data_IF_949317461843
#
_entry.id   IF_949317461843
#
_cell.length_a   1.000
_cell.length_b   1.000
_cell.length_c   1.000
_cell.angle_alpha   90.00
_cell.angle_beta   90.00
_cell.angle_gamma   90.00
#
_symmetry.space_group_name_H-M   'P 1'
#
loop_
_entity.id
_entity.type
_entity.pdbx_description
1 polymer ?
#
# COMPACT_ATOMS: atom_id res chain seq x y z
N UNK A 1 -15.83 -4.55 11.69
CA UNK A 1 -15.16 -4.22 10.28
C UNK A 1 -15.71 -3.04 9.18
N UNK A 2 -14.59 -3.12 8.85
CA UNK A 2 -15.14 -1.71 7.44
C UNK A 2 -15.33 -2.58 5.88
N UNK A 3 -16.56 -2.35 5.46
CA UNK A 3 -16.73 -2.40 4.41
C UNK A 3 -15.81 -2.51 3.45
N UNK A 4 -15.59 -3.29 2.45
CA UNK A 4 -14.54 -2.93 1.36
C UNK A 4 -15.16 -1.91 -0.12
N UNK A 5 -14.50 -0.91 -0.30
CA UNK A 5 -15.31 0.10 -0.71
C UNK A 5 -15.05 -0.77 -2.41
N UNK A 6 -15.74 -0.30 -2.96
CA UNK A 6 -15.61 -0.87 -4.71
C UNK A 6 -14.77 0.33 -6.04
N UNK A 7 -14.79 1.33 -5.19
CA UNK A 7 -14.31 2.58 -6.17
C UNK A 7 -13.26 3.25 -5.55
N UNK A 8 -12.80 3.54 -4.25
CA UNK A 8 -12.05 3.97 -3.20
C UNK A 8 -10.94 3.30 -2.42
N UNK A 9 -9.64 3.91 -2.64
CA UNK A 9 -8.74 2.69 -2.05
C UNK A 9 -8.00 4.03 -1.33
N UNK A 10 -6.96 3.33 -0.36
CA UNK A 10 -6.17 4.13 0.15
C UNK A 10 -4.58 3.47 -0.45
N UNK A 11 -3.93 4.10 -1.09
CA UNK A 11 -2.68 3.86 -1.61
C UNK A 11 -1.86 4.80 -0.84
N UNK A 12 -0.53 3.76 -0.73
CA UNK A 12 0.70 4.16 0.25
C UNK A 12 2.07 3.61 -0.27
N UNK A 13 2.65 5.03 -0.85
CA UNK A 13 4.09 4.73 -1.39
C UNK A 13 5.16 4.60 -0.32
N UNK A 14 5.98 3.56 -0.43
CA UNK A 14 7.16 3.32 0.54
C UNK A 14 8.16 2.59 -0.45
N UNK A 15 9.37 3.43 0.59
CA UNK A 15 10.79 3.60 0.10
C UNK A 15 11.71 3.08 1.41
N UNK A 16 12.27 1.66 1.74
CA UNK A 16 13.11 1.63 3.09
C UNK A 16 12.44 2.66 4.17
N UNK A 17 10.65 2.21 4.50
CA UNK A 17 10.36 2.71 5.36
C UNK A 17 10.77 2.29 6.73
N UNK A 18 11.12 1.23 7.42
CA UNK A 18 11.79 0.38 8.38
C UNK A 18 10.27 0.30 8.99
N UNK A 19 10.50 0.07 10.57
CA UNK A 19 9.21 -0.92 10.97
C UNK A 19 7.99 -0.08 11.08
N UNK A 20 8.21 1.43 11.27
CA UNK A 20 7.05 2.48 11.23
C UNK A 20 5.74 1.80 10.36
N UNK A 21 6.27 1.39 9.20
CA UNK A 21 5.33 1.26 7.99
C UNK A 21 4.47 0.76 8.38
N UNK A 22 4.38 -0.60 9.25
CA UNK A 22 3.64 -1.55 9.93
C UNK A 22 2.72 -0.86 10.36
N UNK A 23 3.07 0.04 11.79
CA UNK A 23 2.22 0.79 12.33
C UNK A 23 1.41 1.77 11.68
N UNK A 24 1.88 2.34 10.49
CA UNK A 24 1.23 3.09 9.47
C UNK A 24 -0.32 2.40 8.73
N UNK A 25 0.39 1.25 8.30
CA UNK A 25 -0.79 0.42 7.53
C UNK A 25 -1.74 0.10 8.21
N UNK A 26 -1.53 -0.57 9.36
CA UNK A 26 -2.64 -1.05 10.43
C UNK A 26 -3.34 0.30 11.19
N UNK A 27 -3.18 1.51 10.77
CA UNK A 27 -3.89 2.65 10.92
C UNK A 27 -5.08 2.95 10.01
N UNK A 28 -4.33 2.78 8.85
CA UNK A 28 -5.08 3.03 7.35
C UNK A 28 -6.24 1.69 7.33
N UNK A 29 -5.89 0.69 8.01
CA UNK A 29 -6.37 -0.43 7.60
C UNK A 29 -7.88 -0.30 8.67
N UNK A 30 -7.44 -0.14 9.92
CA UNK A 30 -8.37 0.51 11.20
C UNK A 30 -9.70 1.45 10.34
N UNK A 31 -9.13 2.54 9.22
CA UNK A 31 -10.22 3.63 9.12
C UNK A 31 -10.79 3.17 7.67
N UNK A 32 -10.19 2.08 6.49
CA UNK A 32 -10.10 2.32 5.48
C UNK A 32 -9.97 0.72 5.01
N UNK A 33 -10.68 0.20 3.93
CA UNK A 33 -10.90 -0.92 3.09
C UNK A 33 -11.17 -0.64 1.81
N UNK A 34 -10.14 -0.89 1.00
CA UNK A 34 -8.79 -1.78 0.58
C UNK A 34 -7.82 -0.79 1.07
N UNK A 35 -6.60 -1.06 1.30
CA UNK A 35 -5.52 -0.37 1.34
C UNK A 35 -4.62 -1.06 0.69
N UNK A 36 -3.73 -0.38 -0.32
CA UNK A 36 -2.54 -0.99 -0.85
C UNK A 36 -1.45 -0.28 -0.88
N UNK A 37 -0.43 -0.76 -0.98
CA UNK A 37 1.00 -0.25 -0.71
C UNK A 37 1.92 -1.13 -1.63
N UNK A 38 2.10 0.10 -2.15
CA UNK A 38 3.43 0.02 -3.15
C UNK A 38 4.75 -0.13 -2.83
N UNK A 39 5.41 -0.83 -2.46
CA UNK A 39 6.89 -0.82 -2.25
C UNK A 39 7.73 -0.77 -3.08
N UNK A 40 8.44 0.25 -3.16
CA UNK A 40 9.60 1.00 -4.10
C UNK A 40 10.97 0.66 -4.15
N UNK A 41 11.26 -0.93 -4.33
CA UNK A 41 12.39 -1.25 -4.19
C UNK A 41 12.96 -1.41 -3.08
N UNK A 42 12.81 -1.11 -1.86
CA UNK A 42 13.08 -1.42 -0.71
C UNK A 42 13.95 -2.69 -0.10
N UNK A 43 15.17 -2.32 0.64
CA UNK A 43 16.39 -3.45 0.49
C UNK A 43 15.92 -3.84 2.17
N UNK A 44 14.85 -2.80 2.92
CA UNK A 44 14.99 -3.41 4.23
C UNK A 44 14.13 -4.63 3.89
N UNK A 45 13.61 -4.73 6.02
CA UNK A 45 12.64 -6.28 5.83
C UNK A 45 11.12 -5.87 5.69
N UNK A 46 10.67 -4.28 4.87
CA UNK A 46 9.22 -4.11 5.11
C UNK A 46 8.87 -5.01 4.30
N UNK A 47 8.94 -5.25 3.07
CA UNK A 47 8.37 -5.76 2.32
C UNK A 47 8.11 -7.19 2.94
N UNK A 48 8.69 -7.98 3.81
CA UNK A 48 8.13 -9.37 3.73
C UNK A 48 7.52 -9.32 5.31
N UNK A 49 7.58 -8.15 6.13
CA UNK A 49 6.80 -7.82 6.86
C UNK A 49 5.01 -7.76 6.53
N UNK A 50 4.88 -6.74 5.36
CA UNK A 50 3.81 -6.20 5.15
C UNK A 50 3.48 -7.52 3.92
N UNK A 51 3.86 -8.14 3.95
CA UNK A 51 3.46 -9.22 2.87
C UNK A 51 2.77 -10.33 3.62
N UNK A 52 3.52 -10.44 5.05
CA UNK A 52 2.91 -11.06 6.20
C UNK A 52 1.50 -11.28 6.78
N UNK A 53 1.59 -9.76 6.86
CA UNK A 53 0.18 -8.79 7.11
C UNK A 53 -1.15 -9.04 6.45
N UNK A 54 -0.62 -8.62 4.95
CA UNK A 54 -1.27 -9.01 3.89
C UNK A 54 -1.86 -10.67 3.76
N UNK A 55 -1.42 -11.91 3.88
CA UNK A 55 -1.52 -13.06 4.32
C UNK A 55 -2.68 -13.14 5.16
N UNK A 56 -3.11 -12.47 5.75
CA UNK A 56 -4.14 -12.61 6.82
C UNK A 56 -5.10 -11.63 7.00
N UNK A 57 -4.99 -10.63 5.78
CA UNK A 57 -5.57 -9.92 5.89
C UNK A 57 -6.50 -9.40 4.43
N UNK A 58 -7.43 -9.28 3.68
CA UNK A 58 -7.67 -9.62 2.53
C UNK A 58 -7.78 -8.30 1.94
N UNK A 59 -8.59 -7.34 2.67
CA UNK A 59 -8.17 -5.48 2.64
C UNK A 59 -7.18 -4.96 2.17
N UNK A 60 -5.46 -5.69 2.82
CA UNK A 60 -4.53 -5.36 2.46
C UNK A 60 -4.11 -6.18 1.13
N UNK A 61 -2.94 -5.05 0.18
CA UNK A 61 -2.44 -5.15 -1.13
C UNK A 61 -0.80 -5.10 -0.70
N UNK A 62 -0.23 -5.18 -0.92
CA UNK A 62 1.11 -5.00 -1.19
C UNK A 62 1.54 -5.34 -2.26
N UNK A 63 1.86 -4.68 -2.80
CA UNK A 63 2.90 -4.48 -4.70
C UNK A 63 4.30 -4.24 -4.46
N UNK A 64 5.50 -5.20 -4.83
CA UNK A 64 6.32 -5.09 -4.33
C UNK A 64 7.34 -4.56 -5.85
N UNK A 65 7.94 -3.50 -5.94
CA UNK A 65 8.61 -2.92 -7.44
C UNK A 65 10.34 -3.86 -6.86
N UNK A 66 11.27 -4.34 -8.47
CA UNK A 66 11.88 -4.42 -8.13
C UNK A 66 13.30 -3.76 -8.27
N UNK A 67 13.08 -2.26 -8.52
CA UNK A 67 13.81 -1.29 -8.30
C UNK A 67 13.07 -0.31 -7.75
N UNK A 68 14.15 0.91 -7.07
CA UNK A 68 13.34 2.25 -6.80
C UNK A 68 13.90 2.88 -8.03
N UNK A 69 12.28 3.50 -8.31
CA UNK A 69 11.99 4.47 -9.27
C UNK A 69 11.80 5.90 -8.79
N UNK A 70 11.60 5.99 -7.43
CA UNK A 70 10.90 6.96 -6.83
C UNK A 70 9.31 6.97 -6.71
N UNK A 71 9.43 8.15 -5.66
CA UNK A 71 7.74 8.11 -5.33
C UNK A 71 6.80 8.32 -6.37
N UNK A 72 6.81 9.14 -6.69
CA UNK A 72 5.81 9.36 -8.19
C UNK A 72 5.55 8.06 -8.93
N UNK A 73 6.83 7.28 -9.48
CA UNK A 73 6.53 6.06 -10.23
C UNK A 73 5.99 4.78 -9.35
N UNK A 74 6.47 5.05 -8.06
CA UNK A 74 5.18 4.10 -6.99
C UNK A 74 3.92 4.55 -7.19
N UNK A 75 3.61 5.96 -6.65
CA UNK A 75 2.37 5.95 -7.28
C UNK A 75 1.56 5.86 -8.29
N UNK A 76 2.33 5.90 -9.31
CA UNK A 76 1.92 6.12 -10.89
C UNK A 76 1.59 4.87 -10.85
N UNK A 77 2.62 3.38 -10.84
CA UNK A 77 2.29 2.36 -10.77
C UNK A 77 0.61 1.33 -9.81
N UNK A 78 0.78 2.30 -8.37
CA UNK A 78 -0.54 1.98 -7.69
C UNK A 78 -1.81 2.48 -8.58
N UNK A 79 -1.92 3.81 -8.95
CA UNK A 79 -2.95 4.17 -9.40
C UNK A 79 -3.39 3.27 -10.61
N UNK A 80 -2.14 2.52 -12.08
CA UNK A 80 -2.51 2.08 -12.93
C UNK A 80 -3.23 0.82 -12.37
N UNK A 81 -2.34 0.17 -11.52
CA UNK A 81 -3.15 -0.90 -11.06
C UNK A 81 -4.32 -1.28 -10.61
N UNK A 82 -4.77 0.52 -10.12
CA UNK A 82 -5.72 0.18 -9.10
C UNK A 82 -6.71 -0.16 -10.17
N UNK A 83 -6.81 1.54 -11.30
CA UNK A 83 -7.87 1.86 -12.40
C UNK A 83 -8.30 -0.09 -13.33
N UNK A 84 -6.99 -0.53 -13.68
CA UNK A 84 -7.60 -1.84 -13.87
C UNK A 84 -8.49 -2.74 -13.09
N UNK A 85 -7.95 -2.77 -12.24
CA UNK A 85 -9.18 -3.55 -11.02
C UNK A 85 -10.54 -2.78 -10.61
N UNK A 86 -10.60 -1.78 -11.20
CA UNK A 86 -12.40 -0.90 -11.72
C UNK A 86 -12.18 0.42 -10.13
N UNK A 87 -11.31 0.77 -9.39
CA UNK A 87 -10.88 1.71 -8.94
C UNK A 87 -10.92 3.07 -9.57
N UNK A 88 -11.60 4.04 -9.01
CA UNK A 88 -12.40 5.08 -9.37
C UNK A 88 -11.29 6.32 -9.06
N UNK A 89 -10.82 6.29 -7.12
CA UNK A 89 -10.28 7.32 -6.89
C UNK A 89 -8.88 6.42 -5.82
N UNK A 90 -7.83 7.24 -5.90
CA UNK A 90 -7.18 6.70 -4.60
C UNK A 90 -6.99 7.67 -4.27
N UNK A 91 -6.72 7.70 -2.45
CA UNK A 91 -6.18 8.39 -1.63
C UNK A 91 -4.60 8.12 -1.59
N UNK A 92 -3.81 8.91 -1.36
CA UNK A 92 -2.53 8.56 -1.40
C UNK A 92 -2.13 9.34 0.28
N UNK A 93 -1.09 8.38 1.05
CA UNK A 93 -0.85 8.61 1.79
C UNK A 93 1.08 8.11 2.65
N UNK A 94 1.53 9.29 3.31
CA UNK A 94 2.83 8.94 3.43
C UNK A 94 2.82 7.85 4.58
N UNK A 95 4.02 6.74 4.52
CA UNK A 95 4.37 5.00 5.13
C UNK A 95 5.11 5.66 6.18
N UNK A 96 5.69 6.94 6.36
CA UNK A 96 5.92 7.43 7.57
C UNK A 96 5.38 8.31 8.60
N UNK A 97 4.19 8.69 8.11
CA UNK A 97 3.31 9.05 9.17
C UNK A 97 3.04 10.29 8.75
#
# INVERSE_FOLDING_TARGET
MTPASLTHLVLIPSYNPGPRVVDTVLAARRQWNPVWVVIDGSTDDSPRQLQALAATDDGLRVIVLPENRGKGAAVLEGITRAAAAGYTHALTMDSDG
#
